data_IF_173414353990
#
_entry.id   IF_173414353990
#
_cell.length_a   1.000
_cell.length_b   1.000
_cell.length_c   1.000
_cell.angle_alpha   90.00
_cell.angle_beta   90.00
_cell.angle_gamma   90.00
#
_symmetry.space_group_name_H-M   'P 1'
#
loop_
_entity.id
_entity.type
_entity.pdbx_description
1 polymer ?
#
# COMPACT_ATOMS: atom_id res chain seq x y z
N UNK A 1 -3.92 -31.55 4.36
CA UNK A 1 -2.76 -30.72 3.94
C UNK A 1 -1.56 -30.08 4.14
N UNK A 2 -0.43 -30.90 4.73
CA UNK A 2 0.72 -30.80 6.08
C UNK A 2 1.49 -29.80 4.95
N UNK A 3 1.91 -28.46 4.77
CA UNK A 3 2.98 -27.37 4.52
C UNK A 3 4.42 -27.70 5.04
N UNK A 4 5.12 -28.66 4.20
CA UNK A 4 6.48 -28.59 4.44
C UNK A 4 7.26 -27.69 4.20
N UNK A 5 7.74 -26.29 5.24
CA UNK A 5 8.85 -25.81 4.54
C UNK A 5 10.57 -26.60 4.41
N UNK A 6 10.93 -25.67 3.16
CA UNK A 6 11.94 -26.30 3.16
C UNK A 6 13.16 -25.41 3.65
N UNK A 7 13.90 -25.49 4.66
CA UNK A 7 14.96 -24.39 5.30
C UNK A 7 16.07 -23.86 4.48
N UNK A 8 16.48 -24.61 3.47
CA UNK A 8 17.55 -24.45 2.34
C UNK A 8 16.97 -23.29 1.46
N UNK A 9 15.79 -22.90 1.51
CA UNK A 9 15.37 -21.63 0.63
C UNK A 9 16.44 -19.75 1.48
N UNK A 10 17.05 -19.68 0.91
CA UNK A 10 17.63 -18.64 0.68
C UNK A 10 16.84 -17.38 0.44
N UNK A 11 16.90 -16.30 1.57
CA UNK A 11 15.78 -15.67 1.77
C UNK A 11 14.24 -15.33 2.90
N UNK A 12 14.02 -15.96 3.66
CA UNK A 12 12.85 -15.80 4.37
C UNK A 12 13.13 -15.14 5.74
N UNK A 13 12.92 -14.12 5.16
CA UNK A 13 12.77 -12.43 6.24
C UNK A 13 11.47 -13.18 7.46
N UNK A 14 11.30 -13.43 8.55
CA UNK A 14 10.89 -13.73 9.56
C UNK A 14 10.22 -12.09 10.28
N UNK A 15 9.16 -12.08 10.64
CA UNK A 15 8.47 -10.95 11.22
C UNK A 15 8.01 -11.55 12.42
N UNK A 16 8.82 -11.03 13.39
CA UNK A 16 8.41 -11.27 14.75
C UNK A 16 7.85 -10.48 15.61
N UNK A 17 7.65 -11.01 17.01
CA UNK A 17 7.11 -10.32 18.27
C UNK A 17 8.12 -8.76 18.49
N UNK A 18 7.11 -8.31 19.42
CA UNK A 18 8.51 -6.99 19.74
C UNK A 18 9.57 -7.29 20.56
N UNK A 19 10.20 -7.11 20.71
CA UNK A 19 11.91 -7.38 21.53
C UNK A 19 11.32 -6.89 23.10
N UNK A 20 11.42 -7.89 24.11
CA UNK A 20 10.94 -7.58 25.31
C UNK A 20 9.48 -8.05 25.71
N UNK A 21 8.57 -8.20 24.80
CA UNK A 21 6.84 -8.79 24.71
C UNK A 21 7.20 -10.09 25.48
N UNK A 22 6.48 -10.41 26.06
CA UNK A 22 5.97 -11.85 26.42
C UNK A 22 6.01 -13.32 25.49
N UNK A 23 5.71 -12.82 24.57
CA UNK A 23 5.18 -13.64 23.05
C UNK A 23 7.04 -14.05 22.54
N UNK A 24 7.68 -12.78 22.75
CA UNK A 24 9.33 -12.73 22.02
C UNK A 24 10.09 -14.29 22.72
N UNK A 25 9.75 -14.41 24.25
CA UNK A 25 10.08 -15.55 25.01
C UNK A 25 9.57 -16.92 24.54
N UNK A 26 8.73 -16.77 24.14
CA UNK A 26 8.22 -18.34 23.24
C UNK A 26 9.38 -18.15 22.10
N UNK A 27 9.38 -16.95 21.36
CA UNK A 27 9.54 -17.29 19.74
C UNK A 27 11.14 -17.56 19.84
N UNK A 28 12.16 -17.30 20.94
CA UNK A 28 13.29 -17.51 21.10
C UNK A 28 13.97 -19.00 20.76
N UNK A 29 12.78 -19.90 21.35
CA UNK A 29 12.57 -21.15 21.68
C UNK A 29 12.94 -21.49 20.42
N UNK A 30 12.13 -21.27 19.35
CA UNK A 30 11.84 -21.56 18.18
C UNK A 30 13.05 -21.18 16.82
N UNK A 31 14.13 -20.30 17.67
CA UNK A 31 15.20 -19.93 16.25
C UNK A 31 14.88 -19.53 14.81
N UNK A 32 14.37 -18.30 14.28
CA UNK A 32 14.25 -18.19 12.92
C UNK A 32 15.81 -17.92 12.74
N UNK A 33 16.32 -19.10 11.29
CA UNK A 33 17.36 -18.98 10.81
C UNK A 33 17.42 -17.85 10.07
N UNK A 34 17.68 -16.86 10.01
CA UNK A 34 17.59 -15.72 9.09
C UNK A 34 17.49 -13.93 9.74
N UNK A 35 17.66 -13.23 8.68
CA UNK A 35 17.14 -11.37 9.19
C UNK A 35 15.25 -11.63 9.63
N UNK A 36 15.50 -11.02 11.07
CA UNK A 36 14.26 -10.44 11.41
C UNK A 36 13.66 -9.56 11.49
N UNK A 37 12.51 -9.05 10.93
CA UNK A 37 12.01 -7.88 11.25
C UNK A 37 11.07 -7.55 12.50
N UNK A 38 10.96 -6.64 13.31
CA UNK A 38 9.78 -6.25 14.41
C UNK A 38 9.84 -4.89 14.48
N UNK A 39 8.54 -4.67 14.49
CA UNK A 39 7.68 -3.05 14.23
C UNK A 39 6.23 -3.29 15.20
N UNK A 40 6.24 -1.57 16.00
CA UNK A 40 5.23 -2.04 16.65
C UNK A 40 3.78 -1.95 15.53
N UNK A 41 3.86 -1.30 14.79
CA UNK A 41 2.77 -1.48 13.93
C UNK A 41 3.28 -2.69 13.22
N UNK A 42 2.15 -4.01 13.14
CA UNK A 42 2.40 -5.17 12.49
C UNK A 42 2.07 -4.86 11.08
N UNK A 43 1.61 -4.06 10.38
CA UNK A 43 1.59 -3.78 8.63
C UNK A 43 2.75 -3.12 8.59
N UNK A 44 3.43 -2.41 9.00
CA UNK A 44 4.57 -1.76 8.81
C UNK A 44 5.65 -2.96 9.07
N UNK A 45 6.04 -3.66 9.64
CA UNK A 45 6.58 -4.89 9.79
C UNK A 45 6.35 -6.08 8.65
N UNK A 46 5.12 -6.38 8.30
CA UNK A 46 5.17 -6.82 7.24
C UNK A 46 5.76 -6.50 6.04
N UNK A 47 5.39 -5.22 5.62
CA UNK A 47 5.66 -4.80 4.76
C UNK A 47 7.66 -4.37 4.58
N UNK A 48 7.96 -3.55 5.59
CA UNK A 48 9.60 -3.67 5.90
C UNK A 48 10.29 -5.24 5.52
N UNK A 49 9.83 -6.24 6.04
CA UNK A 49 10.11 -7.89 5.65
C UNK A 49 9.89 -8.06 4.12
N UNK A 50 8.97 -7.48 3.46
CA UNK A 50 8.77 -7.81 1.88
C UNK A 50 10.00 -6.37 1.11
N UNK A 51 9.80 -5.35 1.13
CA UNK A 51 10.80 -4.82 1.12
C UNK A 51 12.50 -4.89 1.54
N UNK A 52 12.87 -6.15 2.51
CA UNK A 52 14.05 -6.68 2.57
C UNK A 52 15.09 -6.70 1.41
N UNK A 53 16.13 -6.37 1.58
CA UNK A 53 16.62 -6.11 2.70
C UNK A 53 16.96 -4.77 2.39
N UNK A 54 16.55 -3.51 1.89
CA UNK A 54 16.76 -2.38 1.21
C UNK A 54 16.23 -1.15 2.18
N UNK A 55 15.29 -1.99 3.66
CA UNK A 55 14.80 -1.35 4.94
C UNK A 55 13.16 -0.28 4.19
N UNK A 56 13.05 -0.29 2.61
CA UNK A 56 11.87 0.25 2.41
C UNK A 56 12.04 -0.06 1.22
N UNK A 57 10.76 0.43 0.40
CA UNK A 57 10.31 0.82 -1.08
C UNK A 57 11.32 1.14 -2.06
N UNK A 58 11.27 1.44 -3.46
CA UNK A 58 12.13 2.19 -4.23
C UNK A 58 10.95 3.49 -4.38
N UNK A 59 9.96 2.73 -4.84
CA UNK A 59 8.74 3.68 -5.16
C UNK A 59 7.35 3.05 -3.94
N UNK A 60 6.46 3.62 -3.74
CA UNK A 60 5.05 3.72 -3.05
C UNK A 60 3.99 4.85 -4.07
N UNK A 61 3.35 4.28 -4.38
CA UNK A 61 2.35 4.84 -4.96
C UNK A 61 0.84 4.54 -4.42
N UNK A 62 -0.16 6.01 -4.16
CA UNK A 62 -1.41 5.96 -3.61
C UNK A 62 -2.38 5.76 -4.82
N UNK A 63 -3.26 5.57 -5.36
CA UNK A 63 -4.17 6.08 -5.74
C UNK A 63 -5.98 6.08 -5.08
N UNK A 64 -6.41 7.38 -5.53
CA UNK A 64 -7.48 7.53 -4.84
C UNK A 64 -8.28 8.11 -5.91
N UNK A 65 -9.77 7.12 -5.94
CA UNK A 65 -10.71 7.46 -6.60
C UNK A 65 -11.93 8.21 -5.70
N UNK A 66 -12.21 8.87 -5.69
CA UNK A 66 -13.45 9.84 -5.21
C UNK A 66 -15.13 9.47 -5.57
N UNK A 67 -16.12 9.43 -4.56
CA UNK A 67 -17.12 9.16 -5.06
C UNK A 67 -18.18 9.49 -4.26
N UNK A 68 -19.14 9.45 -4.05
CA UNK A 68 -20.28 10.08 -3.30
C UNK A 68 -20.54 9.49 -1.99
N UNK A 69 -19.61 8.37 -1.27
CA UNK A 69 -19.68 7.92 -0.49
C UNK A 69 -18.90 7.02 -0.29
N UNK A 70 -18.23 5.97 -0.83
CA UNK A 70 -17.32 5.10 -1.04
C UNK A 70 -16.03 5.36 -2.12
N UNK A 71 -14.96 5.71 -1.51
CA UNK A 71 -13.99 6.02 -2.34
C UNK A 71 -13.05 5.02 -2.28
N UNK A 72 -12.48 4.68 -3.84
CA UNK A 72 -11.72 3.65 -4.10
C UNK A 72 -10.09 4.08 -3.35
N UNK A 73 -9.61 3.43 -2.87
CA UNK A 73 -7.98 3.44 -2.50
C UNK A 73 -7.16 1.96 -2.96
N UNK A 74 -6.10 2.36 -2.77
CA UNK A 74 -5.46 1.49 -3.56
C UNK A 74 -3.60 2.45 -3.17
N UNK A 75 -2.96 1.30 -3.08
CA UNK A 75 -1.26 1.38 -2.27
C UNK A 75 -0.65 0.21 -3.43
N UNK A 76 0.59 0.98 -4.11
CA UNK A 76 1.10 0.11 -4.84
C UNK A 76 2.21 0.03 -4.73
N UNK A 77 3.51 -0.77 -4.15
CA UNK A 77 4.82 -0.64 -3.93
C UNK A 77 5.84 -1.89 -4.58
N UNK A 78 6.62 -0.61 -5.41
CA UNK A 78 7.27 -1.33 -6.62
C UNK A 78 6.74 -2.63 -7.42
N UNK A 79 5.70 -2.39 -7.71
CA UNK A 79 4.56 -2.82 -8.64
C UNK A 79 3.91 -3.92 -7.49
N UNK A 80 4.01 -4.28 -7.04
CA UNK A 80 2.90 -5.21 -5.46
C UNK A 80 2.37 -3.97 -5.41
N UNK A 81 0.60 -4.93 -5.37
CA UNK A 81 -0.69 -4.08 -4.84
C UNK A 81 -0.67 -4.96 -3.23
N UNK A 82 -0.30 -3.80 -2.36
CA UNK A 82 -0.56 -3.74 -1.15
C UNK A 82 -1.30 -3.64 -0.60
N UNK A 83 -2.42 -2.93 -0.72
CA UNK A 83 -3.85 -2.91 -0.79
C UNK A 83 -4.90 -2.01 -1.83
N UNK A 84 -5.94 -2.65 -1.61
CA UNK A 84 -6.80 -2.14 -3.17
C UNK A 84 -8.45 -2.65 -2.14
N UNK A 85 -9.07 -1.79 -2.03
CA UNK A 85 -10.66 -1.77 -1.49
C UNK A 85 -11.63 -0.46 -2.14
N UNK A 86 -12.74 -0.27 -1.61
CA UNK A 86 -13.36 0.56 -1.42
C UNK A 86 -13.48 0.48 -0.15
N UNK A 87 -13.22 2.29 0.53
CA UNK A 87 -13.32 2.43 2.02
C UNK A 87 -14.48 3.93 1.63
N UNK A 88 -14.99 4.55 2.82
CA UNK A 88 -15.70 5.45 3.01
C UNK A 88 -14.42 6.58 2.64
N UNK A 89 -15.15 7.63 2.65
CA UNK A 89 -14.22 8.82 1.78
C UNK A 89 -13.82 10.23 3.35
N UNK A 90 -14.40 9.65 4.19
CA UNK A 90 -14.10 9.93 5.70
C UNK A 90 -12.87 8.95 5.95
N UNK A 91 -12.64 7.76 5.47
CA UNK A 91 -11.49 7.18 5.99
C UNK A 91 -10.31 7.29 5.29
N UNK A 92 -10.36 7.69 3.41
CA UNK A 92 -9.37 7.54 2.69
C UNK A 92 -7.54 8.11 3.64
N UNK A 93 -7.93 9.43 4.21
CA UNK A 93 -6.81 10.55 4.33
C UNK A 93 -5.88 9.42 5.55
N UNK A 94 -6.55 9.46 6.59
CA UNK A 94 -6.22 8.08 7.73
C UNK A 94 -5.35 7.29 7.08
N UNK A 95 -6.00 6.15 6.17
CA UNK A 95 -5.77 5.19 5.92
C UNK A 95 -4.54 5.05 4.92
N UNK A 96 -4.64 6.54 3.73
CA UNK A 96 -3.32 6.99 2.96
C UNK A 96 -2.17 6.89 4.27
N UNK A 97 -2.20 7.75 5.02
CA UNK A 97 -0.89 8.20 5.98
C UNK A 97 -0.91 6.95 6.48
N UNK A 98 -1.50 5.79 6.77
CA UNK A 98 -1.16 4.53 7.83
C UNK A 98 -0.43 3.65 6.42
N UNK A 99 -0.41 3.81 5.62
CA UNK A 99 -0.35 3.30 4.30
C UNK A 99 1.31 3.70 3.82
N UNK A 100 1.55 4.89 3.98
CA UNK A 100 2.73 5.86 3.97
C UNK A 100 3.93 5.61 5.05
N UNK A 101 3.23 5.65 6.19
CA UNK A 101 3.84 5.17 7.54
C UNK A 101 3.96 3.55 7.04
N UNK A 102 3.86 2.65 6.73
CA UNK A 102 3.89 1.28 6.66
C UNK A 102 4.97 0.75 5.79
N UNK A 103 4.85 1.69 4.34
CA UNK A 103 5.75 1.07 3.73
C UNK A 103 6.37 2.28 3.04
N UNK A 104 7.53 2.83 3.86
CA UNK A 104 8.72 3.52 3.71
C UNK A 104 8.96 3.17 2.02
N UNK A 105 8.96 4.53 1.11
CA UNK A 105 9.72 4.89 0.19
C UNK A 105 10.80 5.51 -0.28
N UNK A 106 11.53 5.64 -1.24
CA UNK A 106 12.48 6.29 -1.21
C UNK A 106 11.70 7.22 -2.39
N UNK A 107 10.71 6.96 -3.39
CA UNK A 107 10.09 7.81 -4.17
C UNK A 107 8.77 7.74 -3.80
N UNK A 108 7.62 8.66 -3.32
CA UNK A 108 6.12 8.26 -3.21
C UNK A 108 5.63 9.42 -4.04
N UNK A 109 4.16 8.78 -4.66
CA UNK A 109 3.49 9.86 -5.18
C UNK A 109 2.29 9.32 -4.81
N UNK A 110 0.92 10.13 -4.58
CA UNK A 110 -0.81 10.60 -4.43
C UNK A 110 -1.17 10.73 -5.70
N UNK A 111 -2.08 9.97 -6.24
CA UNK A 111 -3.03 10.73 -7.32
C UNK A 111 -4.42 10.37 -7.42
N UNK A 112 -5.15 11.50 -6.40
CA UNK A 112 -6.83 11.94 -6.61
C UNK A 112 -7.39 11.84 -8.02
N UNK A 113 -7.96 10.96 -8.41
CA UNK A 113 -8.93 11.56 -9.14
C UNK A 113 -9.91 12.92 -9.11
N UNK A 114 -10.98 13.66 -9.98
CA UNK A 114 -11.02 14.49 -10.25
C UNK A 114 -12.86 14.07 -10.21
N UNK A 115 -12.76 13.02 -9.58
CA UNK A 115 -14.86 12.98 -9.46
C UNK A 115 -15.15 13.46 -8.87
N UNK A 116 -16.45 12.95 -8.63
CA UNK A 116 -17.70 13.59 -7.50
C UNK A 116 -17.28 13.48 -5.93
N UNK A 117 -17.06 15.10 -5.53
CA UNK A 117 -16.39 14.82 -3.72
C UNK A 117 -15.20 14.73 -3.25
N UNK A 118 -14.45 15.30 -4.71
CA UNK A 118 -12.84 15.31 -4.78
C UNK A 118 -12.23 16.25 -4.18
N UNK A 119 -12.73 17.29 -4.09
CA UNK A 119 -12.45 18.58 -3.31
C UNK A 119 -12.45 18.13 -1.60
N UNK A 120 -13.31 17.75 -0.71
CA UNK A 120 -13.74 17.07 0.50
C UNK A 120 -12.48 16.20 1.14
N UNK A 121 -11.94 14.77 -0.04
CA UNK A 121 -10.89 14.43 -0.31
C UNK A 121 -9.50 14.84 -0.28
N UNK A 122 -9.58 15.67 -0.81
CA UNK A 122 -8.04 16.83 -1.07
C UNK A 122 -8.27 17.68 0.39
N UNK A 123 -9.03 18.05 1.03
CA UNK A 123 -8.78 18.74 1.96
C UNK A 123 -8.41 18.33 3.10
N UNK A 124 -8.65 16.95 3.04
CA UNK A 124 -8.28 16.03 3.85
C UNK A 124 -6.96 15.22 4.05
N UNK A 125 -7.02 15.10 2.88
CA UNK A 125 -5.62 14.69 2.46
C UNK A 125 -4.35 15.67 2.85
N UNK A 126 -4.68 16.77 2.22
CA UNK A 126 -3.76 17.89 3.35
C UNK A 126 -3.99 17.89 4.67
N UNK A 127 -4.39 18.15 5.09
CA UNK A 127 -4.57 18.10 6.51
C UNK A 127 -3.95 16.88 7.38
N UNK A 128 -3.73 16.19 6.94
CA UNK A 128 -2.64 14.83 6.94
C UNK A 128 -1.29 15.26 6.77
N UNK A 129 -1.07 16.29 5.91
CA UNK A 129 0.00 16.08 5.49
C UNK A 129 0.44 15.54 4.21
N UNK A 130 -0.57 15.14 3.36
CA UNK A 130 -0.52 14.27 2.25
C UNK A 130 -0.62 14.85 0.70
N UNK A 131 0.63 15.63 0.11
CA UNK A 131 0.67 15.93 -1.27
C UNK A 131 0.38 15.29 -2.24
N UNK A 132 -0.38 15.11 -3.26
CA UNK A 132 -1.09 14.95 -4.34
C UNK A 132 -1.04 15.71 -5.62
N UNK A 133 -1.09 15.05 -6.84
CA UNK A 133 -1.42 15.23 -8.18
C UNK A 133 -2.92 14.75 -8.47
N UNK A 134 -3.67 15.52 -8.70
CA UNK A 134 -5.42 15.61 -9.58
C UNK A 134 -4.96 15.33 -11.37
N UNK A 135 -5.69 13.94 -11.10
CA UNK A 135 -6.09 13.52 -12.74
C UNK A 135 -7.29 13.55 -12.92
N UNK A 136 -7.02 13.99 -14.09
CA UNK A 136 -8.98 13.84 -14.93
C UNK A 136 -9.18 12.31 -15.10
N UNK A 137 -10.35 11.86 -15.26
CA UNK A 137 -10.94 11.01 -15.38
C UNK A 137 -11.26 10.64 -16.58
N UNK A 138 -11.25 11.85 -17.37
CA UNK A 138 -11.68 11.47 -18.71
C UNK A 138 -10.95 11.45 -20.07
N UNK A 139 -9.68 11.69 -18.86
CA UNK A 139 -7.71 10.68 -20.06
C UNK A 139 -7.72 9.52 -19.84
N UNK A 140 -8.51 8.79 -19.09
CA UNK A 140 -8.03 7.27 -19.06
C UNK A 140 -8.03 6.12 -19.57
N UNK A 141 -8.78 6.94 -21.10
CA UNK A 141 -9.20 5.88 -22.08
C UNK A 141 -7.67 5.69 -22.67
N UNK A 142 -6.83 5.92 -22.03
CA UNK A 142 -5.20 5.37 -23.11
C UNK A 142 -4.89 3.81 -22.38
N UNK A 143 -5.26 2.80 -23.49
CA UNK A 143 -5.78 1.04 -23.57
C UNK A 143 -4.38 0.45 -22.99
N UNK A 144 -3.42 1.36 -22.04
CA UNK A 144 -2.67 -0.04 -21.65
C UNK A 144 -3.49 -0.27 -19.91
N UNK A 145 -4.05 0.76 -19.28
CA UNK A 145 -4.46 0.69 -18.24
C UNK A 145 -5.65 0.02 -18.02
N UNK A 146 -6.39 -0.44 -18.93
CA UNK A 146 -7.67 -1.92 -19.23
C UNK A 146 -6.81 -3.13 -18.97
N UNK A 147 -5.81 -3.58 -18.51
CA UNK A 147 -5.03 -4.84 -18.37
C UNK A 147 -4.48 -4.35 -17.09
N UNK A 148 -5.39 -4.72 -16.14
CA UNK A 148 -4.99 -5.13 -15.01
C UNK A 148 -4.78 -6.54 -14.70
N UNK A 149 -3.35 -7.02 -14.48
CA UNK A 149 -3.52 -8.18 -14.05
C UNK A 149 -4.06 -9.67 -13.39
N UNK A 150 -4.62 -8.49 -12.72
CA UNK A 150 -5.75 -8.91 -11.41
C UNK A 150 -6.78 -8.76 -11.53
N UNK A 151 -8.13 -9.61 -11.49
CA UNK A 151 -9.33 -9.69 -11.76
C UNK A 151 -9.81 -8.86 -10.71
N UNK A 152 -10.03 -7.41 -9.78
CA UNK A 152 -10.58 -6.45 -8.62
C UNK A 152 -11.99 -6.87 -9.31
N UNK A 153 -13.32 -7.26 -8.49
CA UNK A 153 -14.47 -7.20 -8.58
C UNK A 153 -14.81 -6.43 -8.04
N UNK A 154 -14.27 -5.21 -7.25
CA UNK A 154 -14.50 -3.91 -6.74
C UNK A 154 -14.38 -2.79 -7.55
N UNK A 155 -15.39 -2.22 -7.94
CA UNK A 155 -15.31 -1.25 -9.38
C UNK A 155 -14.14 -0.14 -8.47
N UNK A 156 -14.46 0.37 -7.63
CA UNK A 156 -14.11 1.61 -7.03
C UNK A 156 -12.32 1.34 -6.61
N UNK A 157 -12.58 -0.29 -6.06
CA UNK A 157 -10.83 -0.33 -5.58
C UNK A 157 -9.85 -0.65 -7.17
N UNK A 158 -10.62 -0.79 -8.00
CA UNK A 158 -10.23 -1.14 -9.92
C UNK A 158 -9.39 0.25 -10.35
N UNK A 159 -10.68 1.27 -9.83
CA UNK A 159 -10.17 2.51 -10.49
C UNK A 159 -9.21 3.06 -9.99
N UNK A 160 -9.07 3.45 -8.24
CA UNK A 160 -7.96 3.63 -7.36
C UNK A 160 -6.77 2.84 -8.18
N UNK A 161 -6.43 1.93 -8.13
CA UNK A 161 -5.33 0.93 -8.89
C UNK A 161 -5.37 1.46 -10.08
N UNK A 162 -6.18 2.05 -11.08
CA UNK A 162 -5.16 2.50 -12.49
C UNK A 162 -4.69 4.20 -12.23
N UNK A 163 -5.22 5.02 -10.86
CA UNK A 163 -4.85 5.76 -10.33
C UNK A 163 -3.45 6.00 -9.83
N UNK A 164 -3.68 4.85 -9.02
CA UNK A 164 -2.06 4.53 -8.62
C UNK A 164 -1.03 4.42 -9.81
N UNK A 165 -1.56 3.55 -10.87
CA UNK A 165 -0.44 2.91 -11.66
C UNK A 165 -0.31 4.33 -12.71
N UNK A 166 -0.85 5.32 -12.89
CA UNK A 166 -0.86 6.34 -13.85
C UNK A 166 0.40 6.73 -14.22
N UNK A 167 1.40 6.78 -14.52
CA UNK A 167 2.48 7.85 -14.46
C UNK A 167 1.93 9.24 -15.10
N UNK A 168 2.60 9.97 -13.90
CA UNK A 168 1.90 11.41 -14.23
C UNK A 168 3.08 12.05 -14.80
N UNK A 169 3.42 11.97 -16.08
CA UNK A 169 4.56 12.79 -16.32
C UNK A 169 4.54 14.63 -16.73
N UNK A 170 5.06 14.72 -15.66
CA UNK A 170 5.29 16.37 -15.29
C UNK A 170 6.18 16.63 -16.88
N UNK A 171 5.19 17.31 -17.83
CA UNK A 171 5.38 18.43 -18.40
C UNK A 171 6.19 19.60 -17.92
#
# INVERSE_FOLDING_TARGET
MYVTFDPASQWDVAVTPLPGSPESKVFRVVQAKGPTVSDEDPLRALLLALAYPKGGFSTLRIGVDPGQRLCGLAAVADGLIIEARSVTCDEVAERAERLVRAAPAARFSLVLGSGSGWEEVASRLLERGLSFTVADEMGTTNSAVNLLPVRLRDRNARAAVRLALLQVVNH
#
